data_IF_467324850389
#
_entry.id   IF_467324850389
#
_cell.length_a   1.000
_cell.length_b   1.000
_cell.length_c   1.000
_cell.angle_alpha   90.00
_cell.angle_beta   90.00
_cell.angle_gamma   90.00
#
_symmetry.space_group_name_H-M   'P 1'
#
loop_
_entity.id
_entity.type
_entity.pdbx_description
1 polymer ?
#
# COMPACT_ATOMS: atom_id res chain seq x y z
N UNK A 1 -13.38 18.83 2.96
CA UNK A 1 -12.52 18.01 4.25
C UNK A 1 -11.12 18.65 4.24
N UNK A 2 -10.79 18.44 5.80
CA UNK A 2 -9.49 18.80 6.15
C UNK A 2 -8.47 17.35 5.81
N UNK A 3 -7.89 17.53 5.25
CA UNK A 3 -6.28 16.88 5.13
C UNK A 3 -5.93 16.42 7.04
N UNK A 4 -5.50 15.03 7.21
CA UNK A 4 -5.15 15.17 8.70
C UNK A 4 -3.66 15.55 8.29
N UNK A 5 -3.14 15.55 9.87
CA UNK A 5 -1.56 16.22 9.23
C UNK A 5 -0.25 14.48 9.15
N UNK A 6 -1.11 13.24 9.43
CA UNK A 6 -0.35 12.31 8.70
C UNK A 6 -0.46 11.83 7.22
N UNK A 7 -1.78 12.25 6.83
CA UNK A 7 -2.47 12.44 5.38
C UNK A 7 -1.52 13.03 4.56
N UNK A 8 -1.58 14.25 5.18
CA UNK A 8 -0.65 15.69 4.46
C UNK A 8 0.59 15.07 4.27
N UNK A 9 1.49 14.34 5.36
CA UNK A 9 3.13 13.94 5.15
C UNK A 9 2.55 13.07 3.43
N UNK A 10 2.20 12.40 3.37
CA UNK A 10 1.84 11.53 2.76
C UNK A 10 1.70 12.20 1.07
N UNK A 11 0.64 12.59 1.34
CA UNK A 11 0.48 14.03 0.03
C UNK A 11 1.20 14.91 -0.13
N UNK A 12 2.33 14.96 0.69
CA UNK A 12 3.94 15.74 0.47
C UNK A 12 4.76 15.21 -0.04
N UNK A 13 4.68 13.80 0.31
CA UNK A 13 5.65 12.97 -0.62
C UNK A 13 5.20 12.90 -1.89
N UNK A 14 4.13 12.46 -2.13
CA UNK A 14 3.71 12.40 -3.80
C UNK A 14 4.18 13.76 -4.41
N UNK A 15 3.81 14.47 -3.77
CA UNK A 15 4.78 15.96 -4.47
C UNK A 15 5.68 15.66 -4.54
N UNK A 16 6.72 15.54 -3.73
CA UNK A 16 8.18 15.33 -4.06
C UNK A 16 8.49 14.35 -4.56
N UNK A 17 7.88 13.23 -4.94
CA UNK A 17 7.96 12.37 -5.90
C UNK A 17 8.25 12.69 -7.06
N UNK A 18 6.95 13.85 -7.53
CA UNK A 18 6.61 14.35 -8.50
C UNK A 18 7.57 15.40 -9.17
N UNK A 19 8.18 15.98 -8.71
CA UNK A 19 8.88 17.27 -8.24
C UNK A 19 10.44 16.84 -8.33
N UNK A 20 10.56 15.91 -7.36
CA UNK A 20 11.98 15.53 -7.48
C UNK A 20 12.76 14.27 -7.60
N UNK A 21 11.55 13.78 -8.21
CA UNK A 21 11.73 12.07 -8.66
C UNK A 21 12.54 11.99 -9.86
N UNK A 22 13.55 10.56 -9.89
CA UNK A 22 14.47 10.79 -10.95
C UNK A 22 13.70 9.44 -11.78
N UNK A 23 13.68 9.34 -13.10
CA UNK A 23 13.11 8.51 -13.96
C UNK A 23 13.91 6.99 -13.96
N UNK A 24 13.51 6.11 -13.74
CA UNK A 24 14.49 4.79 -13.55
C UNK A 24 13.61 3.40 -13.71
N UNK A 25 14.12 2.25 -14.69
CA UNK A 25 13.51 1.69 -15.36
C UNK A 25 12.98 0.58 -14.08
N UNK A 26 12.07 -0.49 -13.99
CA UNK A 26 11.52 -1.24 -13.16
C UNK A 26 11.62 -2.34 -13.78
N UNK A 27 11.41 -3.82 -12.78
CA UNK A 27 11.08 -4.69 -13.76
C UNK A 27 10.13 -5.17 -14.18
N UNK A 28 8.89 -4.35 -14.09
CA UNK A 28 7.99 -4.42 -14.61
C UNK A 28 8.19 -4.18 -16.21
N UNK A 29 8.80 -2.99 -16.63
CA UNK A 29 8.84 -2.46 -18.00
C UNK A 29 7.99 -1.11 -18.00
N UNK A 30 7.78 -0.99 -17.41
CA UNK A 30 6.62 0.46 -16.98
C UNK A 30 8.02 1.78 -16.67
N UNK A 31 8.63 1.59 -15.89
CA UNK A 31 9.53 2.63 -15.09
C UNK A 31 8.75 3.62 -13.95
N UNK A 32 9.40 3.69 -13.11
CA UNK A 32 9.28 4.67 -12.17
C UNK A 32 10.23 5.98 -11.78
N UNK A 33 9.40 7.03 -10.72
CA UNK A 33 9.69 8.18 -10.48
C UNK A 33 10.27 7.82 -9.29
N UNK A 34 11.63 8.32 -8.95
CA UNK A 34 11.76 7.80 -7.31
C UNK A 34 12.61 8.72 -6.76
N UNK A 35 12.36 8.76 -5.89
CA UNK A 35 13.19 9.72 -4.65
C UNK A 35 14.33 8.52 -3.10
N UNK A 36 14.68 9.34 -2.83
CA UNK A 36 15.33 8.42 -1.83
C UNK A 36 15.63 8.79 -0.55
N UNK A 37 15.11 7.77 0.95
CA UNK A 37 15.71 8.32 2.29
C UNK A 37 14.12 9.10 2.91
N UNK A 38 12.84 9.20 1.91
CA UNK A 38 11.89 10.10 2.80
C UNK A 38 11.55 9.63 3.87
N UNK A 39 11.39 9.86 5.08
CA UNK A 39 10.56 9.15 6.20
C UNK A 39 8.51 9.99 6.46
N UNK A 40 7.72 9.02 6.95
CA UNK A 40 6.64 9.65 7.53
C UNK A 40 6.26 9.33 8.78
N UNK A 41 5.83 10.06 9.24
CA UNK A 41 5.05 9.59 10.59
C UNK A 41 3.91 9.75 11.15
N UNK A 42 2.88 9.00 11.69
CA UNK A 42 2.21 8.86 11.80
C UNK A 42 1.66 8.75 13.68
N UNK A 43 0.79 9.37 13.71
CA UNK A 43 0.40 9.19 15.46
C UNK A 43 -1.01 9.01 15.99
N UNK A 44 -0.60 7.67 16.32
CA UNK A 44 -2.12 6.45 16.18
C UNK A 44 -2.39 7.35 17.67
N UNK A 45 -2.11 7.89 18.50
CA UNK A 45 -3.13 7.87 19.28
C UNK A 45 -3.92 9.52 19.18
N UNK A 46 -3.43 9.57 17.74
CA UNK A 46 -4.68 10.87 17.22
C UNK A 46 -5.95 9.93 16.19
N UNK A 47 -5.71 8.94 16.09
CA UNK A 47 -6.85 8.02 14.79
C UNK A 47 -5.54 6.77 14.19
N UNK A 48 -6.36 6.14 13.25
CA UNK A 48 -6.13 5.28 12.39
C UNK A 48 -5.37 6.07 11.49
N UNK A 49 -3.89 5.40 10.28
CA UNK A 49 -3.46 6.60 9.74
C UNK A 49 -4.33 5.82 8.31
N UNK A 50 -5.47 5.53 7.86
CA UNK A 50 -6.33 5.28 6.91
C UNK A 50 -6.27 6.83 5.53
N UNK A 51 -5.83 6.70 4.52
CA UNK A 51 -5.90 8.02 3.45
C UNK A 51 -7.65 7.94 2.74
N UNK A 52 -7.71 9.24 3.10
CA UNK A 52 -9.23 9.98 3.04
C UNK A 52 -9.26 10.61 1.82
N UNK A 53 -8.56 10.82 0.98
CA UNK A 53 -8.48 11.46 -0.50
C UNK A 53 -8.47 10.55 -1.03
N UNK A 54 -8.75 9.05 -0.98
CA UNK A 54 -8.90 8.24 -2.00
C UNK A 54 -9.30 7.26 -1.23
N UNK A 55 -10.43 6.45 -1.79
CA UNK A 55 -11.20 5.31 -0.71
C UNK A 55 -10.68 4.18 -0.78
N UNK A 56 -9.63 3.75 0.04
CA UNK A 56 -9.68 2.06 0.84
C UNK A 56 -10.09 1.30 0.81
N UNK A 57 -10.06 0.07 -0.11
CA UNK A 57 -10.19 -1.42 0.06
C UNK A 57 -9.81 -1.83 1.53
N UNK A 58 -10.72 -1.53 2.66
CA UNK A 58 -9.59 -1.72 3.76
C UNK A 58 -10.03 -3.24 4.73
N UNK A 59 -11.13 -4.02 3.82
CA UNK A 59 -11.43 -5.74 3.66
C UNK A 59 -10.26 -6.21 3.48
N UNK A 60 -9.94 -5.88 2.47
CA UNK A 60 -8.45 -6.23 1.60
C UNK A 60 -7.22 -6.67 2.48
N UNK A 61 -7.07 -5.12 3.35
CA UNK A 61 -5.51 -5.11 3.90
C UNK A 61 -5.83 -5.68 5.31
N UNK A 62 -6.88 -6.58 5.89
CA UNK A 62 -7.24 -6.44 7.17
C UNK A 62 -6.87 -8.16 6.86
N UNK A 63 -7.58 -9.06 5.58
CA UNK A 63 -7.26 -9.66 5.29
C UNK A 63 -6.07 -10.33 5.18
N UNK A 64 -5.35 -9.80 4.34
CA UNK A 64 -4.27 -9.62 4.01
C UNK A 64 -3.09 -9.92 5.29
N UNK A 65 -3.14 -8.94 6.49
CA UNK A 65 -2.36 -8.72 7.65
C UNK A 65 -3.39 -9.97 8.51
N UNK A 66 -3.71 -10.76 8.75
CA UNK A 66 -4.84 -12.11 9.23
C UNK A 66 -4.22 -13.00 8.44
N UNK A 67 -3.67 -13.23 7.44
CA UNK A 67 -3.23 -14.21 6.83
C UNK A 67 -1.63 -14.15 6.50
N UNK A 68 -0.62 -12.74 6.96
CA UNK A 68 0.25 -13.15 7.01
C UNK A 68 0.43 -13.82 8.55
N UNK A 69 -0.66 -12.76 9.69
CA UNK A 69 -0.74 -13.90 11.24
C UNK A 69 -0.36 -15.19 11.49
N UNK A 70 -1.47 -15.60 9.99
CA UNK A 70 -1.56 -17.21 10.37
C UNK A 70 -0.18 -17.71 9.64
N UNK A 71 0.62 -17.23 8.93
CA UNK A 71 1.71 -17.95 8.92
C UNK A 71 1.60 -18.63 7.54
N UNK A 72 0.11 -18.74 7.14
CA UNK A 72 0.28 -18.97 5.82
C UNK A 72 0.45 -18.59 4.42
N UNK A 73 1.12 -19.44 3.53
CA UNK A 73 1.55 -18.82 2.42
C UNK A 73 0.70 -19.29 0.72
N UNK A 74 -0.17 -20.05 1.11
CA UNK A 74 -1.05 -20.48 -0.16
C UNK A 74 -2.26 -19.08 -0.30
N UNK A 75 -2.16 -18.81 -1.19
CA UNK A 75 -3.30 -17.56 -1.50
C UNK A 75 -4.57 -18.25 -1.41
N UNK A 76 -5.15 -19.59 -1.41
CA UNK A 76 -6.70 -19.82 -1.74
C UNK A 76 -7.06 -19.20 -0.38
N UNK A 77 -6.60 -18.97 0.91
CA UNK A 77 -7.38 -18.33 2.17
C UNK A 77 -7.94 -16.84 1.98
N UNK A 78 -6.99 -16.60 1.08
CA UNK A 78 -7.54 -15.04 0.92
C UNK A 78 -8.62 -14.49 -0.63
N UNK A 79 -8.78 -15.75 -1.78
CA UNK A 79 -9.77 -15.76 -2.21
C UNK A 79 -11.12 -16.46 -1.84
N UNK A 80 -11.11 -17.85 -0.75
CA UNK A 80 -11.84 -18.15 0.21
C UNK A 80 -12.66 -16.81 1.00
N UNK A 81 -11.64 -15.48 0.60
CA UNK A 81 -12.71 -14.47 2.11
C UNK A 81 -12.70 -13.17 0.49
N UNK A 82 -13.16 -13.27 -0.29
CA UNK A 82 -12.95 -12.40 -1.85
C UNK A 82 -12.35 -11.22 -1.48
N UNK A 83 -10.46 -11.73 -1.39
CA UNK A 83 -9.59 -10.99 -1.71
C UNK A 83 -8.51 -11.21 -2.59
N UNK A 84 -8.32 -10.88 -3.83
CA UNK A 84 -7.61 -11.06 -5.19
C UNK A 84 -6.20 -10.37 -5.76
N UNK A 85 -5.72 -9.52 -4.28
CA UNK A 85 -4.77 -8.76 -4.46
C UNK A 85 -3.35 -9.29 -4.53
N UNK A 86 -3.02 -10.57 -4.53
CA UNK A 86 -2.40 -11.48 -4.66
C UNK A 86 -2.34 -12.91 -6.39
N UNK A 87 -3.49 -12.52 -6.50
CA UNK A 87 -3.86 -13.83 -7.82
C UNK A 87 -2.71 -13.75 -8.77
N UNK A 88 -2.60 -12.49 -9.38
CA UNK A 88 -1.22 -12.28 -10.48
C UNK A 88 0.22 -12.88 -10.04
N UNK A 89 0.50 -13.25 -8.76
CA UNK A 89 1.79 -14.09 -8.02
C UNK A 89 1.42 -15.54 -7.61
N UNK A 90 -0.04 -15.89 -7.51
CA UNK A 90 -0.47 -17.27 -7.23
C UNK A 90 0.32 -18.37 -8.53
N UNK A 91 0.52 -19.54 -8.09
CA UNK A 91 1.15 -20.51 -9.13
C UNK A 91 -0.08 -21.37 -8.68
N UNK A 92 0.09 -22.80 -9.82
CA UNK A 92 -1.48 -23.70 -9.93
C UNK A 92 -1.84 -24.21 -8.93
N UNK A 93 -1.25 -24.16 -7.65
CA UNK A 93 -1.28 -24.92 -6.47
C UNK A 93 -2.07 -23.78 -5.43
N UNK A 94 -1.97 -22.21 -5.97
CA UNK A 94 -1.91 -20.99 -5.09
C UNK A 94 -1.11 -20.49 -4.08
#
# INVERSE_FOLDING_TARGET
MTTSRGEQQYLDLLRDVLHNGEHRPSRTGVGVYSVFGRQMRFDLQRGFPAVTTKRLYFHGVVCELLWFLRGDTNTRWLVDHDVHIWDAWADEDG
#
